data_IF_107201431290
#
_entry.id   IF_107201431290
#
_cell.length_a   1.000
_cell.length_b   1.000
_cell.length_c   1.000
_cell.angle_alpha   90.00
_cell.angle_beta   90.00
_cell.angle_gamma   90.00
#
_symmetry.space_group_name_H-M   'P 1'
#
loop_
_entity.id
_entity.type
_entity.pdbx_description
1 polymer ?
#
# COMPACT_ATOMS: atom_id res chain seq x y z
N UNK A 1 -8.69 5.26 -12.12
CA UNK A 1 -9.90 3.67 -11.95
C UNK A 1 -8.92 2.99 -11.43
N UNK A 2 -9.19 2.05 -10.69
CA UNK A 2 -8.44 1.16 -10.41
C UNK A 2 -9.43 -0.06 -10.09
N UNK A 3 -9.22 -1.55 -11.01
CA UNK A 3 -9.69 -2.79 -11.13
C UNK A 3 -10.10 -3.14 -9.81
N UNK A 4 -11.12 -3.81 -9.63
CA UNK A 4 -11.51 -4.67 -8.20
C UNK A 4 -10.78 -5.54 -7.61
N UNK A 5 -9.44 -5.79 -8.03
CA UNK A 5 -9.16 -7.02 -7.94
C UNK A 5 -7.73 -6.06 -6.48
N UNK A 6 -7.76 -4.55 -6.96
CA UNK A 6 -6.32 -3.78 -6.52
C UNK A 6 -6.39 -3.72 -5.13
N UNK A 7 -7.27 -3.68 -4.38
CA UNK A 7 -7.14 -3.55 -2.93
C UNK A 7 -6.82 -4.74 -2.29
N UNK A 8 -7.22 -5.91 -2.64
CA UNK A 8 -7.01 -7.33 -2.56
C UNK A 8 -5.32 -7.51 -2.41
N UNK A 9 -5.44 -6.89 -3.65
CA UNK A 9 -3.49 -7.76 -4.15
C UNK A 9 -2.74 -6.23 -2.92
N UNK A 10 -3.53 -5.08 -2.75
CA UNK A 10 -2.70 -4.78 -1.68
C UNK A 10 -2.71 -5.07 -0.37
N UNK A 11 -3.11 -5.45 -0.16
CA UNK A 11 -3.67 -6.18 1.54
C UNK A 11 -2.72 -7.27 1.25
N UNK A 12 -2.24 -8.20 0.26
CA UNK A 12 -1.49 -9.11 0.43
C UNK A 12 -0.25 -8.33 0.28
N UNK A 13 0.09 -7.65 -0.20
CA UNK A 13 1.51 -7.09 -0.26
C UNK A 13 1.73 -6.29 1.55
N UNK A 14 0.69 -5.95 2.12
CA UNK A 14 0.73 -5.21 3.16
C UNK A 14 1.17 -6.48 4.40
N UNK A 15 0.59 -7.69 4.26
CA UNK A 15 0.88 -9.10 5.18
C UNK A 15 2.17 -9.36 4.91
N UNK A 16 2.27 -9.43 3.57
CA UNK A 16 4.11 -9.58 3.81
C UNK A 16 5.06 -8.23 3.80
N UNK A 17 4.34 -7.00 4.73
CA UNK A 17 5.59 -5.88 4.84
C UNK A 17 6.03 -6.51 6.10
N UNK A 18 6.30 -7.30 6.61
CA UNK A 18 6.69 -7.66 7.96
C UNK A 18 7.89 -8.65 7.93
N UNK A 19 8.13 -9.41 6.45
CA UNK A 19 8.83 -10.60 5.97
C UNK A 19 10.32 -10.34 6.26
N UNK A 20 11.10 -10.93 5.67
CA UNK A 20 12.69 -10.69 5.83
C UNK A 20 13.06 -9.34 4.67
N UNK A 21 13.90 -8.63 5.04
CA UNK A 21 14.04 -7.52 4.25
C UNK A 21 14.03 -6.85 2.81
N UNK A 22 14.29 -8.55 2.08
CA UNK A 22 14.24 -8.73 0.67
C UNK A 22 13.35 -8.49 -0.09
N UNK A 23 11.88 -8.92 0.86
CA UNK A 23 10.54 -9.17 0.29
C UNK A 23 10.06 -7.79 0.45
N UNK A 24 10.16 -7.08 1.91
CA UNK A 24 9.81 -5.75 2.49
C UNK A 24 10.71 -4.69 1.62
N UNK A 25 11.53 -4.77 1.21
CA UNK A 25 11.61 -3.26 0.40
C UNK A 25 11.09 -3.48 -0.85
N UNK A 26 10.62 -4.68 -1.73
CA UNK A 26 10.03 -4.54 -2.73
C UNK A 26 8.45 -3.93 -2.81
N UNK A 27 7.95 -4.72 -1.66
CA UNK A 27 6.77 -4.24 -1.15
C UNK A 27 6.87 -2.74 -0.86
N UNK A 28 7.31 -2.29 -0.14
CA UNK A 28 7.34 -0.85 0.48
C UNK A 28 7.30 -0.37 -1.00
N UNK A 29 8.52 -0.60 -2.04
CA UNK A 29 8.37 0.31 -3.31
C UNK A 29 7.38 0.22 -3.88
N UNK A 30 6.45 -0.86 -3.93
CA UNK A 30 5.40 -1.01 -5.06
C UNK A 30 4.26 -0.08 -4.39
N UNK A 31 4.05 -0.19 -3.13
CA UNK A 31 2.75 0.39 -2.37
C UNK A 31 3.45 2.40 -2.37
N UNK A 32 4.37 2.40 -2.24
CA UNK A 32 4.70 3.73 -2.38
C UNK A 32 4.53 4.81 -4.08
N UNK A 33 4.93 3.88 -5.00
CA UNK A 33 4.19 3.48 -6.34
C UNK A 33 3.15 3.99 -7.07
N UNK A 34 2.42 3.13 -5.93
CA UNK A 34 1.01 2.83 -6.12
C UNK A 34 0.39 4.57 -5.84
N UNK A 35 1.09 4.68 -4.42
CA UNK A 35 0.61 6.00 -3.55
C UNK A 35 0.62 7.70 -4.57
N UNK A 36 2.09 7.14 -5.18
CA UNK A 36 2.45 8.44 -5.57
C UNK A 36 1.88 8.69 -6.99
N UNK A 37 1.35 7.43 -8.05
CA UNK A 37 0.88 7.86 -9.62
C UNK A 37 -0.95 8.06 -9.28
N UNK A 38 -1.41 7.28 -8.05
CA UNK A 38 -2.63 7.68 -7.75
C UNK A 38 -3.26 8.61 -6.52
N UNK A 39 -2.01 9.77 -6.57
CA UNK A 39 -2.55 11.12 -4.94
C UNK A 39 -3.73 11.66 -5.77
N UNK A 40 -3.08 12.12 -7.23
CA UNK A 40 -4.91 12.86 -7.34
C UNK A 40 -5.98 12.69 -7.77
N UNK A 41 -6.33 11.12 -7.84
CA UNK A 41 -7.31 10.14 -7.65
C UNK A 41 -7.58 9.69 -6.16
N UNK A 42 -6.61 9.91 -5.58
CA UNK A 42 -6.95 9.23 -4.38
C UNK A 42 -8.35 9.50 -3.52
N UNK A 43 -8.97 10.35 -3.76
CA UNK A 43 -10.71 10.72 -3.04
C UNK A 43 -11.02 9.67 -3.52
N UNK A 44 -11.16 8.98 -5.13
CA UNK A 44 -12.12 8.38 -5.51
C UNK A 44 -11.98 6.87 -5.53
N UNK A 45 -10.47 6.47 -5.39
CA UNK A 45 -9.83 5.37 -5.34
C UNK A 45 -10.53 4.95 -3.90
N UNK A 46 -9.94 5.50 -2.39
CA UNK A 46 -10.31 5.24 -1.19
C UNK A 46 -11.39 4.56 -1.05
N UNK A 47 -12.36 5.25 -1.89
CA UNK A 47 -13.84 4.10 -1.85
C UNK A 47 -13.75 3.39 -2.18
N UNK A 48 -13.06 2.75 -3.03
CA UNK A 48 -12.85 1.20 -2.95
C UNK A 48 -11.93 0.00 -2.37
N UNK A 49 -11.91 0.74 -1.28
CA UNK A 49 -11.35 0.33 0.10
C UNK A 49 -12.04 0.26 1.55
N UNK A 50 -12.18 -0.76 2.26
CA UNK A 50 -12.60 -0.58 3.31
C UNK A 50 -11.80 0.21 5.02
N UNK A 51 -12.58 0.72 5.48
CA UNK A 51 -11.92 1.78 6.62
C UNK A 51 -10.17 1.04 7.27
N UNK A 52 -10.46 -0.34 7.70
CA UNK A 52 -9.43 -1.13 8.00
C UNK A 52 -8.61 -1.52 6.95
N UNK A 53 -9.03 -1.21 5.94
CA UNK A 53 -7.55 -1.65 4.64
C UNK A 53 -7.02 -0.23 4.46
N UNK A 54 -7.77 1.32 4.76
CA UNK A 54 -6.89 1.95 4.54
C UNK A 54 -6.22 2.12 5.59
N UNK A 55 -6.29 2.25 7.24
CA UNK A 55 -5.25 2.10 8.17
C UNK A 55 -4.61 1.14 8.32
N UNK A 56 -4.60 0.10 7.61
CA UNK A 56 -3.36 -0.69 7.30
C UNK A 56 -2.56 -0.35 6.43
N UNK A 57 -2.92 0.00 5.61
CA UNK A 57 -1.91 1.06 4.29
C UNK A 57 -1.91 1.96 5.06
N UNK A 58 -2.10 3.36 5.43
CA UNK A 58 -1.57 4.14 6.04
C UNK A 58 -0.22 3.70 7.00
N UNK A 59 -0.58 2.78 7.78
CA UNK A 59 0.31 2.05 8.86
C UNK A 59 1.73 1.38 8.14
N UNK A 60 1.81 0.64 7.04
CA UNK A 60 2.55 0.31 6.47
C UNK A 60 3.46 1.36 5.60
N UNK A 61 2.74 2.16 5.04
CA UNK A 61 3.51 3.81 4.20
C UNK A 61 3.90 4.99 5.20
N UNK A 62 3.66 4.88 6.36
CA UNK A 62 3.83 5.90 7.27
C UNK A 62 5.34 5.33 8.57
N UNK A 63 5.56 3.75 8.19
CA UNK A 63 6.82 3.19 8.36
C UNK A 63 8.35 4.04 7.87
N UNK A 64 8.39 4.46 8.96
CA UNK A 64 10.02 5.64 7.94
C UNK A 64 10.80 4.85 7.15
N UNK A 65 10.73 4.88 6.13
CA UNK A 65 11.44 4.06 5.17
C UNK A 65 12.84 4.70 4.79
N UNK A 66 13.38 4.77 6.24
CA UNK A 66 14.58 6.24 6.27
C UNK A 66 16.14 5.37 6.29
N UNK A 67 16.19 3.70 6.81
CA UNK A 67 17.39 3.44 7.08
C UNK A 67 17.16 1.84 6.64
N UNK A 68 17.53 1.58 5.35
CA UNK A 68 17.87 0.34 5.08
C UNK A 68 19.04 0.49 3.28
#
# INVERSE_FOLDING_TARGET
DIPKYVPEALMLLCEHSHDPDLIQKSIKKALSEFRRTHYDSWHEHREKFTEDQLVILADVLISPSYYA
#
